data_IF_025223956081
#
_entry.id   IF_025223956081
#
_cell.length_a   1.000
_cell.length_b   1.000
_cell.length_c   1.000
_cell.angle_alpha   90.00
_cell.angle_beta   90.00
_cell.angle_gamma   90.00
#
_symmetry.space_group_name_H-M   'P 1'
#
loop_
_entity.id
_entity.type
_entity.pdbx_description
1 polymer ?
#
# COMPACT_ATOMS: atom_id res chain seq x y z
N UNK A 1 -15.23 -25.31 -17.30
CA UNK A 1 -15.23 -25.11 -15.68
C UNK A 1 -16.28 -22.92 -16.29
N UNK A 2 -16.44 -23.01 -14.87
CA UNK A 2 -17.09 -21.03 -15.09
C UNK A 2 -15.80 -20.05 -14.90
N UNK A 3 -15.53 -19.60 -15.59
CA UNK A 3 -14.48 -18.94 -15.28
C UNK A 3 -15.01 -18.07 -13.46
N UNK A 4 -15.01 -17.53 -12.60
CA UNK A 4 -15.00 -16.96 -11.47
C UNK A 4 -15.24 -15.73 -11.80
N UNK A 5 -16.54 -15.19 -11.18
CA UNK A 5 -16.33 -13.64 -11.97
C UNK A 5 -15.42 -13.07 -11.10
N UNK A 6 -14.63 -11.81 -11.94
CA UNK A 6 -13.89 -10.88 -11.21
C UNK A 6 -14.45 -9.86 -10.14
N UNK A 7 -15.38 -9.75 -10.31
CA UNK A 7 -16.34 -9.37 -9.06
C UNK A 7 -15.98 -10.26 -7.32
N UNK A 8 -15.97 -11.35 -7.16
CA UNK A 8 -15.91 -12.35 -6.35
C UNK A 8 -14.21 -12.09 -5.36
N UNK A 9 -13.33 -11.94 -6.92
CA UNK A 9 -11.69 -12.36 -6.38
C UNK A 9 -11.27 -10.87 -5.90
N UNK A 10 -11.85 -9.76 -6.01
CA UNK A 10 -11.37 -8.44 -5.51
C UNK A 10 -11.80 -8.09 -3.99
N UNK A 11 -12.86 -8.79 -3.52
CA UNK A 11 -13.29 -8.54 -2.52
C UNK A 11 -12.34 -8.85 -1.18
N UNK A 12 -11.25 -9.66 -1.32
CA UNK A 12 -10.69 -10.41 -0.33
C UNK A 12 -8.86 -10.52 -0.61
N UNK A 13 -8.41 -9.39 -1.72
CA UNK A 13 -7.03 -9.32 -1.63
C UNK A 13 -6.52 -8.60 -0.59
N UNK A 14 -5.17 -9.37 -0.09
CA UNK A 14 -4.57 -8.60 0.97
C UNK A 14 -3.07 -8.28 0.62
N UNK A 15 -2.26 -8.02 0.89
CA UNK A 15 -1.03 -7.79 0.98
C UNK A 15 -0.05 -8.10 2.00
N UNK A 16 0.96 -8.97 1.82
CA UNK A 16 1.85 -9.34 2.56
C UNK A 16 2.81 -8.84 2.26
N UNK A 17 3.83 -8.37 3.12
CA UNK A 17 5.35 -7.60 2.80
C UNK A 17 6.57 -8.28 3.17
N UNK A 18 7.27 -8.78 2.92
CA UNK A 18 8.35 -9.91 3.67
C UNK A 18 9.46 -9.07 3.06
N UNK A 19 10.80 -9.22 3.93
CA UNK A 19 12.18 -8.76 3.27
C UNK A 19 13.57 -9.27 2.90
N UNK A 20 13.66 -9.83 2.20
CA UNK A 20 14.29 -11.39 1.62
C UNK A 20 15.95 -10.46 1.27
N UNK A 21 16.60 -12.14 2.01
CA UNK A 21 18.51 -12.17 1.22
C UNK A 21 18.98 -12.67 0.93
N UNK A 22 17.61 -13.82 0.14
CA UNK A 22 17.99 -15.13 -0.41
C UNK A 22 17.96 -16.65 -0.22
N UNK A 23 17.85 -16.34 0.93
CA UNK A 23 17.70 -17.82 1.99
C UNK A 23 16.81 -17.71 2.78
N UNK A 24 16.47 -16.40 3.66
CA UNK A 24 15.29 -16.03 4.99
C UNK A 24 14.74 -15.06 4.31
N UNK A 25 13.71 -14.69 4.75
CA UNK A 25 12.63 -13.56 4.68
C UNK A 25 11.85 -12.98 6.21
N UNK A 26 12.19 -12.34 6.61
CA UNK A 26 11.69 -11.39 7.42
C UNK A 26 10.34 -10.81 6.99
N UNK A 27 9.14 -11.13 7.55
CA UNK A 27 8.15 -10.12 7.71
C UNK A 27 7.68 -8.57 7.87
N UNK A 28 7.52 -8.05 6.87
CA UNK A 28 7.38 -6.60 7.17
C UNK A 28 5.80 -6.10 7.37
N UNK A 29 5.35 -7.00 7.55
CA UNK A 29 3.64 -6.13 7.70
C UNK A 29 3.19 -6.17 6.63
N UNK A 30 1.50 -5.77 7.03
CA UNK A 30 1.03 -6.21 5.85
C UNK A 30 -0.21 -4.94 5.90
N UNK A 31 -0.89 -4.50 4.71
CA UNK A 31 -1.78 -3.90 4.25
C UNK A 31 -2.78 -4.08 3.37
N UNK A 32 -3.87 -3.62 3.13
CA UNK A 32 -5.14 -3.61 2.63
C UNK A 32 -5.27 -2.34 1.60
N UNK A 33 -5.40 -2.74 -0.10
CA UNK A 33 -5.16 -1.65 -1.05
C UNK A 33 -7.16 -1.64 -1.34
N UNK A 34 -7.02 -0.36 -2.41
CA UNK A 34 -8.45 -0.45 -3.14
C UNK A 34 -7.99 -0.65 -4.50
N UNK A 35 -8.24 -1.36 -4.81
CA UNK A 35 -7.67 -1.22 -6.82
C UNK A 35 -8.68 -1.00 -7.45
N UNK A 36 -9.99 -0.63 -7.11
CA UNK A 36 -10.85 -0.19 -8.06
C UNK A 36 -11.05 1.61 -8.31
N UNK A 37 -11.18 2.36 -9.53
CA UNK A 37 -11.41 3.88 -9.89
C UNK A 37 -12.06 4.31 -8.55
N UNK A 38 -13.55 4.00 -8.48
CA UNK A 38 -14.42 4.93 -7.82
C UNK A 38 -14.79 4.35 -6.45
N UNK A 39 -15.92 5.25 -5.93
CA UNK A 39 -16.72 4.37 -4.62
C UNK A 39 -16.96 3.37 -5.28
N UNK A 40 -17.31 2.48 -3.96
CA UNK A 40 -18.14 1.50 -3.95
C UNK A 40 -17.51 0.20 -5.03
N UNK A 41 -16.20 -0.02 -5.23
CA UNK A 41 -15.36 -0.68 -5.95
C UNK A 41 -15.82 -0.67 -7.54
N UNK A 42 -16.29 0.31 -7.88
CA UNK A 42 -16.94 0.37 -9.35
C UNK A 42 -15.49 0.94 -10.13
N UNK A 43 -15.89 1.02 -11.41
CA UNK A 43 -14.51 1.45 -12.57
C UNK A 43 -13.27 0.56 -12.85
N UNK A 44 -12.53 0.89 -13.70
CA UNK A 44 -11.57 0.02 -14.11
C UNK A 44 -10.80 -0.06 -12.87
N UNK A 45 -10.11 -1.28 -12.66
CA UNK A 45 -8.57 -1.53 -12.53
C UNK A 45 -7.50 -0.29 -12.36
N UNK A 46 -7.02 -0.14 -10.76
CA UNK A 46 -6.16 0.57 -10.63
C UNK A 46 -4.40 0.20 -10.28
N UNK A 47 -3.54 1.25 -10.17
CA UNK A 47 -2.40 0.91 -9.45
C UNK A 47 -2.62 0.79 -7.97
N UNK A 48 -3.85 1.45 -7.05
CA UNK A 48 -4.33 1.37 -6.08
C UNK A 48 -4.95 2.77 -5.87
N UNK A 49 -6.07 3.40 -5.09
CA UNK A 49 -6.60 4.63 -4.71
C UNK A 49 -6.36 4.77 -3.70
N UNK A 50 -5.93 3.77 -2.80
CA UNK A 50 -5.92 4.07 -1.33
C UNK A 50 -5.17 2.27 -0.63
N UNK A 51 -4.68 2.67 0.48
CA UNK A 51 -4.43 1.75 1.25
C UNK A 51 -4.65 2.05 2.58
N UNK A 52 -4.28 1.02 4.30
CA UNK A 52 -4.55 1.00 4.98
C UNK A 52 -3.74 -0.16 5.89
N UNK A 53 -3.31 0.41 6.65
CA UNK A 53 -2.46 -0.62 7.91
C UNK A 53 -2.66 -0.16 9.33
N UNK A 54 -3.12 -1.39 9.96
CA UNK A 54 -2.79 -2.57 10.06
C UNK A 54 -4.32 -2.95 9.44
N UNK A 55 -4.19 -3.89 8.47
CA UNK A 55 -5.66 -4.80 8.00
C UNK A 55 -6.43 -5.32 9.25
N UNK A 56 -7.63 -5.46 9.44
CA UNK A 56 -8.06 -6.32 10.71
C UNK A 56 -8.52 -7.49 10.42
N UNK A 57 -8.29 -7.93 8.82
CA UNK A 57 -8.55 -8.94 8.14
C UNK A 57 -7.42 -9.86 8.26
N UNK A 58 -5.94 -9.40 8.73
CA UNK A 58 -4.85 -10.07 8.82
C UNK A 58 -4.41 -10.42 10.64
N UNK A 59 -5.47 -11.54 10.90
CA UNK A 59 -5.20 -12.45 12.07
C UNK A 59 -3.99 -12.71 12.25
N UNK A 60 -3.15 -13.12 13.63
CA UNK A 60 -1.66 -13.49 13.67
C UNK A 60 -1.77 -15.06 13.09
N UNK A 61 -3.01 -15.91 13.27
CA UNK A 61 -2.59 -17.10 12.38
C UNK A 61 -2.41 -17.04 10.66
N UNK A 62 -3.39 -16.15 10.18
CA UNK A 62 -3.41 -16.09 8.82
C UNK A 62 -2.24 -15.74 8.22
N UNK A 63 -1.42 -15.03 9.16
CA UNK A 63 -0.36 -14.20 8.86
C UNK A 63 0.68 -14.97 8.94
N UNK A 64 0.81 -15.84 9.78
CA UNK A 64 1.57 -16.77 10.61
C UNK A 64 1.69 -18.70 9.51
N UNK A 65 0.60 -18.87 8.89
CA UNK A 65 -0.24 -19.61 7.81
C UNK A 65 0.41 -19.18 6.46
N UNK A 66 0.42 -17.85 6.08
CA UNK A 66 1.01 -16.93 5.27
C UNK A 66 2.60 -17.36 4.85
N UNK A 67 3.07 -16.72 5.96
CA UNK A 67 5.02 -17.09 5.86
C UNK A 67 4.99 -18.61 6.09
N UNK A 68 4.62 -19.28 6.66
CA UNK A 68 4.93 -21.54 6.60
C UNK A 68 4.38 -21.58 5.13
N UNK A 69 3.85 -20.77 4.27
CA UNK A 69 3.31 -21.78 3.16
C UNK A 69 3.46 -21.21 2.41
N UNK A 70 3.48 -19.81 2.38
CA UNK A 70 4.03 -19.31 0.86
C UNK A 70 4.84 -18.34 1.04
N UNK A 71 5.61 -17.85 1.66
CA UNK A 71 6.38 -16.73 1.61
C UNK A 71 7.76 -17.50 1.99
N UNK A 72 7.90 -18.55 2.99
CA UNK A 72 9.41 -19.12 3.32
C UNK A 72 9.94 -19.81 2.21
N UNK A 73 8.57 -20.95 1.80
CA UNK A 73 8.55 -22.22 0.69
C UNK A 73 9.31 -21.34 -0.72
N UNK A 74 8.82 -19.86 -1.02
CA UNK A 74 8.77 -19.19 -2.66
C UNK A 74 10.06 -18.70 -2.14
N UNK A 75 10.74 -17.80 -1.02
CA UNK A 75 12.01 -17.91 -1.01
C UNK A 75 13.28 -19.35 -1.03
N UNK A 76 13.03 -20.08 -0.59
CA UNK A 76 13.68 -21.25 -0.61
C UNK A 76 13.72 -21.95 -2.23
N UNK A 77 12.45 -22.06 -2.57
CA UNK A 77 12.75 -22.30 -3.70
C UNK A 77 13.37 -22.04 -4.94
N UNK A 78 13.04 -20.62 -4.78
CA UNK A 78 13.97 -19.56 -5.65
C UNK A 78 15.59 -20.24 -5.58
N UNK A 79 16.26 -19.91 -4.67
CA UNK A 79 17.13 -20.47 -3.87
C UNK A 79 18.19 -21.88 -4.23
N UNK A 80 16.89 -23.08 -4.03
CA UNK A 80 17.02 -24.25 -5.24
C UNK A 80 17.49 -24.25 -6.60
N UNK A 81 16.28 -23.22 -7.03
CA UNK A 81 16.61 -23.04 -8.37
C UNK A 81 17.70 -22.30 -8.76
N UNK A 82 18.49 -22.11 -8.19
CA UNK A 82 19.78 -21.53 -8.00
C UNK A 82 19.76 -19.29 -8.65
N UNK A 83 18.07 -19.44 -8.49
CA UNK A 83 17.36 -17.80 -8.63
C UNK A 83 17.24 -17.17 -7.10
N UNK A 84 18.12 -16.91 -6.64
CA UNK A 84 17.96 -16.52 -4.77
C UNK A 84 18.03 -15.04 -4.89
N UNK A 85 16.14 -15.08 -4.49
CA UNK A 85 15.37 -13.39 -4.47
C UNK A 85 15.93 -12.46 -3.33
N UNK A 86 16.92 -11.68 -3.49
CA UNK A 86 16.87 -10.27 -2.20
C UNK A 86 15.80 -8.88 -2.93
N UNK A 87 15.22 -8.46 -1.36
CA UNK A 87 14.57 -6.96 -1.70
C UNK A 87 13.03 -7.40 -1.10
N UNK A 88 12.07 -6.74 -1.68
CA UNK A 88 11.06 -6.60 -1.19
C UNK A 88 10.15 -7.81 -1.82
N UNK A 89 9.67 -8.57 -1.26
CA UNK A 89 8.74 -9.41 -1.71
C UNK A 89 7.31 -9.29 -1.47
N UNK A 90 6.36 -8.74 -2.37
CA UNK A 90 4.99 -8.44 -1.94
C UNK A 90 4.22 -9.41 -2.11
N UNK A 91 3.22 -10.18 -1.50
CA UNK A 91 2.66 -11.43 -1.65
C UNK A 91 0.96 -10.91 -1.55
N UNK A 92 0.46 -10.82 -2.83
CA UNK A 92 -0.87 -10.82 -3.04
C UNK A 92 -2.12 -12.03 -2.32
N UNK A 93 -2.36 -12.15 -1.26
CA UNK A 93 -3.03 -12.92 -0.57
C UNK A 93 -5.03 -12.96 -0.95
N UNK A 94 -5.59 -14.09 -1.05
CA UNK A 94 -6.84 -14.44 -1.25
C UNK A 94 -7.06 -15.04 0.32
N UNK A 95 -7.38 -14.36 1.16
CA UNK A 95 -8.26 -15.22 2.53
C UNK A 95 -9.16 -16.46 2.01
N UNK A 96 -8.96 -17.78 2.35
CA UNK A 96 -10.32 -18.65 2.05
C UNK A 96 -10.47 -19.89 3.18
N UNK A 97 -11.61 -20.58 3.11
CA UNK A 97 -11.75 -21.46 4.32
C UNK A 97 -10.51 -22.44 4.66
N UNK A 98 -9.56 -22.70 3.49
CA UNK A 98 -8.78 -23.45 3.21
C UNK A 98 -6.88 -22.91 3.66
N UNK A 99 -7.44 -21.50 4.15
CA UNK A 99 -5.85 -20.50 4.09
C UNK A 99 -5.90 -19.83 3.82
N UNK A 100 -4.24 -19.17 3.18
CA UNK A 100 -3.75 -17.81 2.56
C UNK A 100 -4.05 -18.65 1.07
N UNK A 101 -4.27 -18.56 0.22
CA UNK A 101 -4.15 -18.42 -1.41
C UNK A 101 -3.14 -17.23 -2.02
N UNK A 102 -2.36 -17.59 -2.77
CA UNK A 102 -1.39 -16.76 -3.56
C UNK A 102 -2.41 -16.45 -5.04
N UNK A 103 -2.22 -15.32 -4.82
CA UNK A 103 -3.10 -14.18 -6.35
C UNK A 103 -2.05 -14.02 -7.25
N UNK A 104 -0.89 -13.20 -6.81
CA UNK A 104 0.17 -12.67 -7.50
C UNK A 104 1.59 -12.33 -6.40
N UNK A 105 2.98 -12.31 -6.87
CA UNK A 105 3.75 -11.61 -6.39
C UNK A 105 4.05 -10.48 -7.15
N UNK A 106 4.96 -9.87 -6.51
CA UNK A 106 5.28 -8.43 -6.99
C UNK A 106 6.99 -7.95 -6.49
N UNK A 107 8.00 -8.28 -7.00
CA UNK A 107 9.00 -8.07 -6.82
C UNK A 107 9.71 -5.96 -6.44
N UNK A 108 9.23 -5.67 -5.21
CA UNK A 108 8.79 -4.54 -4.75
C UNK A 108 8.02 -3.83 -3.87
N UNK A 109 7.89 -2.57 -2.73
CA UNK A 109 6.91 -2.37 -1.76
C UNK A 109 5.57 -2.32 -3.38
N UNK A 110 4.48 -2.05 -2.43
CA UNK A 110 3.56 -1.47 -3.03
C UNK A 110 3.17 -0.15 -3.51
N UNK A 111 2.69 0.96 -4.07
CA UNK A 111 1.88 1.50 -3.51
C UNK A 111 0.75 1.60 -4.27
N UNK A 112 -0.40 2.11 -2.93
CA UNK A 112 -0.28 3.10 -2.41
C UNK A 112 0.57 2.43 -0.44
N UNK A 113 0.57 1.16 -0.64
CA UNK A 113 1.02 0.19 0.55
C UNK A 113 2.11 0.71 0.92
N UNK A 114 3.45 1.20 0.64
CA UNK A 114 4.48 1.32 1.37
C UNK A 114 4.57 2.70 2.37
N UNK A 115 3.36 3.46 1.70
CA UNK A 115 3.43 4.62 2.21
C UNK A 115 2.88 4.59 3.88
N UNK A 116 1.60 3.76 3.79
CA UNK A 116 1.31 3.28 4.82
C UNK A 116 2.33 2.51 6.02
N UNK A 117 3.01 1.71 5.54
CA UNK A 117 3.40 0.59 5.86
C UNK A 117 4.95 1.63 6.90
N UNK A 118 5.77 2.75 6.22
CA UNK A 118 6.53 2.69 6.40
C UNK A 118 5.96 3.83 7.30
N UNK A 119 5.04 4.71 7.60
CA UNK A 119 4.67 5.59 8.27
C UNK A 119 4.18 4.81 9.69
N UNK A 120 3.52 3.72 9.63
CA UNK A 120 3.61 2.85 10.79
C UNK A 120 5.05 2.22 11.40
N UNK A 121 6.25 1.89 10.57
CA UNK A 121 7.30 1.04 10.97
C UNK A 121 8.16 2.06 12.19
N UNK A 122 8.28 1.47 13.13
CA UNK A 122 9.04 2.11 14.40
C UNK A 122 10.46 1.80 14.07
N UNK A 123 10.94 2.41 13.63
CA UNK A 123 12.59 1.72 13.39
C UNK A 123 13.30 2.25 12.14
N UNK A 124 14.54 2.17 11.89
CA UNK A 124 15.37 2.32 11.16
C UNK A 124 15.09 1.46 10.15
N UNK A 125 14.77 1.80 8.54
CA UNK A 125 14.22 0.35 7.85
C UNK A 125 15.70 0.23 7.00
N UNK A 126 17.25 1.28 7.00
CA UNK A 126 18.09 1.41 6.44
C UNK A 126 18.74 -0.30 6.60
N UNK A 127 19.12 -0.91 7.90
CA UNK A 127 19.82 -1.78 8.12
C UNK A 127 18.91 -3.28 7.35
N UNK A 128 17.67 -2.83 7.35
CA UNK A 128 16.68 -4.40 6.85
C UNK A 128 16.92 -4.19 5.24
N UNK A 129 17.04 -2.98 4.91
CA UNK A 129 17.55 -3.07 3.11
C UNK A 129 18.49 -2.91 2.84
N UNK A 130 19.91 -3.13 3.35
CA UNK A 130 20.77 -3.47 3.84
C UNK A 130 21.38 -4.68 3.77
N UNK A 131 20.39 -5.58 4.74
CA UNK A 131 20.30 -7.05 4.86
C UNK A 131 20.03 -7.53 3.79
N UNK A 132 19.15 -6.97 3.25
CA UNK A 132 18.54 -7.76 1.99
C UNK A 132 19.27 -7.83 0.38
N UNK A 133 20.27 -6.80 0.56
CA UNK A 133 21.25 -6.78 -0.54
C UNK A 133 22.69 -7.50 0.13
N UNK A 134 23.06 -7.38 1.37
CA UNK A 134 23.94 -7.88 1.56
C UNK A 134 23.88 -9.70 1.31
N UNK A 135 22.36 -9.79 1.72
CA UNK A 135 22.17 -11.32 2.02
C UNK A 135 22.14 -12.11 3.28
N UNK A 136 21.73 -11.31 3.97
CA UNK A 136 21.98 -11.47 5.96
C UNK A 136 20.69 -10.57 6.53
N UNK A 137 19.47 -11.10 6.48
CA UNK A 137 18.58 -10.63 7.21
C UNK A 137 18.88 -11.49 8.91
N UNK A 138 18.93 -12.39 9.21
CA UNK A 138 19.27 -13.25 10.01
C UNK A 138 19.24 -12.66 11.99
N UNK A 139 20.22 -11.85 11.54
CA UNK A 139 20.88 -11.34 12.48
C UNK A 139 19.76 -9.85 12.79
N UNK A 140 18.80 -9.72 12.25
CA UNK A 140 18.29 -8.56 12.45
C UNK A 140 16.39 -8.97 13.15
N UNK A 141 16.72 -7.82 14.33
CA UNK A 141 16.01 -7.90 14.80
C UNK A 141 14.38 -7.65 14.17
N UNK A 142 12.69 -8.88 14.14
CA UNK A 142 11.23 -8.81 13.99
C UNK A 142 11.02 -7.05 13.45
N UNK A 143 10.94 -6.66 12.51
CA UNK A 143 10.24 -5.09 12.10
C UNK A 143 8.97 -4.81 13.21
N UNK A 144 9.31 -3.99 14.09
CA UNK A 144 8.43 -3.63 14.83
C UNK A 144 7.73 -2.63 14.22
N UNK A 145 6.34 -2.05 14.65
CA UNK A 145 4.84 -1.52 13.95
C UNK A 145 4.48 -0.30 15.23
N UNK A 146 4.37 0.48 15.21
CA UNK A 146 3.23 1.23 15.95
C UNK A 146 1.91 0.91 15.93
N UNK A 147 1.62 0.91 16.97
CA UNK A 147 0.08 0.22 16.85
C UNK A 147 -1.61 1.14 16.63
N UNK A 148 -0.84 2.45 16.33
CA UNK A 148 -1.91 3.57 15.57
C UNK A 148 -2.38 2.83 14.09
N UNK A 149 -3.32 2.97 13.53
CA UNK A 149 -3.82 2.80 12.09
C UNK A 149 -3.34 4.41 11.09
N UNK A 150 -2.73 3.56 10.34
CA UNK A 150 -2.27 4.59 9.09
C UNK A 150 -3.61 4.26 7.57
N UNK A 151 -3.61 5.46 7.10
CA UNK A 151 -4.64 5.41 5.95
C UNK A 151 -4.16 6.19 4.73
N UNK A 152 -3.64 5.56 3.57
CA UNK A 152 -3.31 6.84 2.35
C UNK A 152 -4.53 6.89 1.62
N UNK A 153 -4.89 8.19 1.14
CA UNK A 153 -6.10 8.23 0.26
C UNK A 153 -5.40 8.43 -1.33
N UNK A 154 -5.32 8.52 -2.11
CA UNK A 154 -4.54 8.69 -3.29
C UNK A 154 -5.61 9.58 -4.60
N UNK A 155 -4.91 10.52 -4.52
CA UNK A 155 -5.37 11.82 -5.60
C UNK A 155 -4.96 11.42 -7.14
N UNK A 156 -5.94 11.00 -7.89
CA UNK A 156 -5.74 10.61 -9.07
C UNK A 156 -6.00 11.59 -10.11
N UNK A 157 -5.57 12.06 -11.32
CA UNK A 157 -5.63 13.28 -12.26
C UNK A 157 -7.26 12.79 -13.22
N UNK A 158 -7.83 13.34 -13.26
CA UNK A 158 -9.19 13.29 -14.30
C UNK A 158 -9.00 12.24 -15.44
N UNK A 159 -9.56 10.99 -15.53
CA UNK A 159 -9.01 10.16 -16.59
C UNK A 159 -8.41 9.24 -16.42
N UNK A 160 -7.92 9.05 -15.00
CA UNK A 160 -7.06 8.36 -15.03
C UNK A 160 -8.37 6.77 -14.77
N UNK A 161 -7.77 5.50 -15.03
CA UNK A 161 -6.22 5.05 -15.51
C UNK A 161 -6.35 5.36 -17.08
N UNK A 162 -7.04 5.62 -17.40
CA UNK A 162 -7.28 5.27 -19.19
C UNK A 162 -6.43 6.63 -19.58
N UNK A 163 -6.79 7.87 -19.70
CA UNK A 163 -6.28 8.86 -20.05
C UNK A 163 -6.29 9.86 -19.01
N UNK A 164 -4.80 10.03 -18.37
CA UNK A 164 -5.26 11.44 -17.36
C UNK A 164 -4.61 12.65 -17.37
N UNK A 165 -5.59 13.33 -17.48
CA UNK A 165 -5.07 15.29 -17.66
C UNK A 165 -4.04 15.68 -16.79
N UNK A 166 -3.11 15.82 -17.29
CA UNK A 166 -1.26 16.20 -17.10
C UNK A 166 -1.57 17.81 -17.21
N UNK A 167 -0.58 18.26 -16.51
CA UNK A 167 -0.79 20.12 -16.53
C UNK A 167 -1.06 21.09 -16.17
N UNK A 168 -2.18 19.91 -14.93
CA UNK A 168 -3.42 20.61 -14.25
C UNK A 168 -2.56 21.15 -13.08
N UNK A 169 -2.93 23.00 -12.60
CA UNK A 169 -2.18 23.08 -11.68
C UNK A 169 -2.79 22.46 -9.86
N UNK A 170 -1.58 22.51 -9.19
CA UNK A 170 -2.18 21.90 -8.05
C UNK A 170 -1.70 23.12 -6.92
N UNK A 171 -2.77 23.39 -6.05
CA UNK A 171 -2.75 24.18 -5.11
C UNK A 171 -2.31 23.54 -3.54
N UNK A 172 -1.75 23.91 -2.51
CA UNK A 172 -1.97 23.77 -0.90
C UNK A 172 -1.35 22.34 -0.53
N UNK A 173 -1.18 21.63 -1.58
CA UNK A 173 -0.33 20.52 -1.13
C UNK A 173 1.08 20.07 -0.01
N UNK A 174 1.67 21.30 -0.56
CA UNK A 174 3.13 21.47 0.10
C UNK A 174 2.77 22.28 1.50
N UNK A 175 1.69 22.43 2.23
CA UNK A 175 1.30 23.38 3.40
C UNK A 175 1.53 21.99 4.92
N UNK A 176 1.68 22.87 5.92
CA UNK A 176 1.56 21.72 7.05
C UNK A 176 0.33 21.72 7.42
N UNK A 177 0.31 20.46 7.28
CA UNK A 177 -0.98 19.75 7.59
C UNK A 177 -1.11 18.73 9.25
N UNK A 178 0.07 19.50 9.62
CA UNK A 178 -0.10 18.79 11.30
C UNK A 178 0.63 17.25 11.31
N UNK A 179 1.16 16.95 12.49
CA UNK A 179 2.44 15.71 12.98
C UNK A 179 1.92 14.11 12.06
N UNK A 180 0.32 14.31 12.33
CA UNK A 180 -0.21 13.26 11.90
C UNK A 180 -0.58 13.09 10.23
N UNK A 181 -0.23 14.32 9.76
CA UNK A 181 -0.72 13.90 7.94
C UNK A 181 0.63 14.47 6.98
N UNK A 182 0.89 13.86 6.25
CA UNK A 182 2.15 13.38 5.60
C UNK A 182 1.51 13.55 4.56
N UNK A 183 1.66 14.46 2.84
CA UNK A 183 1.53 14.38 1.59
C UNK A 183 2.71 14.03 0.78
N UNK A 184 2.75 12.45 0.12
CA UNK A 184 3.49 12.30 -0.42
C UNK A 184 3.01 12.63 -2.19
N UNK A 185 4.30 12.93 -2.61
CA UNK A 185 4.20 13.41 -4.24
C UNK A 185 4.62 12.27 -4.87
N UNK A 186 3.83 11.48 -5.66
CA UNK A 186 3.90 10.58 -7.53
C UNK A 186 4.05 11.29 -8.59
N UNK A 187 3.15 11.20 -8.90
CA UNK A 187 3.19 11.96 -10.65
C UNK A 187 2.92 13.83 -10.41
N UNK A 188 4.19 14.36 -9.67
CA UNK A 188 4.07 15.74 -9.81
C UNK A 188 5.22 16.31 -10.58
N UNK A 189 4.92 17.60 -10.50
CA UNK A 189 6.00 18.38 -11.62
C UNK A 189 6.06 19.70 -11.41
N UNK A 190 6.79 20.17 -10.91
CA UNK A 190 6.93 21.85 -10.65
C UNK A 190 7.32 22.49 -12.24
N UNK A 191 6.67 23.54 -12.45
CA UNK A 191 6.53 24.04 -13.57
C UNK A 191 7.72 25.61 -13.55
N UNK A 192 8.32 25.43 -14.54
CA UNK A 192 9.26 26.98 -14.48
C UNK A 192 8.75 27.92 -14.05
N UNK A 193 7.70 28.42 -13.67
CA UNK A 193 7.20 29.51 -13.00
C UNK A 193 7.47 29.00 -11.11
N UNK A 194 7.49 27.95 -10.85
CA UNK A 194 7.34 27.08 -9.43
C UNK A 194 6.18 26.41 -9.29
N UNK A 195 5.37 26.67 -10.15
CA UNK A 195 3.86 25.68 -9.93
C UNK A 195 3.80 24.50 -9.52
N UNK A 196 3.52 23.72 -8.80
CA UNK A 196 3.25 22.52 -8.55
C UNK A 196 1.60 22.04 -10.12
N UNK A 197 2.01 20.75 -10.71
CA UNK A 197 1.38 20.70 -11.49
C UNK A 197 1.00 19.12 -11.71
N UNK A 198 0.51 18.24 -12.31
CA UNK A 198 0.32 17.24 -12.48
C UNK A 198 0.89 16.10 -13.76
N UNK A 199 1.57 15.06 -13.33
CA UNK A 199 2.26 14.68 -14.32
C UNK A 199 2.40 13.58 -14.56
N UNK A 200 1.61 13.03 -14.12
CA UNK A 200 0.88 11.48 -14.47
C UNK A 200 -0.71 10.85 -13.77
N UNK A 201 -0.72 9.93 -13.88
CA UNK A 201 -1.86 9.10 -13.44
C UNK A 201 -2.61 9.39 -11.93
N UNK A 202 -1.54 8.88 -10.93
CA UNK A 202 -1.80 8.72 -9.55
C UNK A 202 -0.66 10.35 -8.88
N UNK A 203 -1.15 11.18 -8.49
CA UNK A 203 -0.62 12.00 -8.43
C UNK A 203 0.17 12.68 -7.30
N UNK A 204 -0.96 12.99 -5.90
CA UNK A 204 -0.39 12.79 -4.51
C UNK A 204 -1.44 11.67 -3.65
N UNK A 205 -0.07 10.84 -2.65
CA UNK A 205 -0.60 10.26 -1.46
C UNK A 205 -1.12 10.95 -0.12
N UNK A 206 -1.75 11.51 0.06
CA UNK A 206 -2.34 11.98 1.53
C UNK A 206 -2.67 10.94 2.47
N UNK A 207 -1.38 10.70 3.36
CA UNK A 207 -1.52 9.83 4.34
C UNK A 207 -1.87 9.87 5.86
N UNK A 208 -2.73 9.55 6.65
CA UNK A 208 -3.20 9.86 7.96
C UNK A 208 -2.99 8.92 9.32
N UNK A 209 -2.54 9.68 9.99
CA UNK A 209 -2.28 8.73 11.43
C UNK A 209 -3.60 8.92 12.10
N UNK A 210 -3.84 7.74 12.35
CA UNK A 210 -5.06 7.77 13.70
C UNK A 210 -4.58 6.58 15.26
N UNK A 211 -5.62 6.56 16.06
CA UNK A 211 -5.68 5.80 16.84
C UNK A 211 -6.25 4.96 16.44
N UNK A 212 -7.33 4.99 15.45
CA UNK A 212 -8.48 3.66 15.16
C UNK A 212 -8.51 4.26 13.38
N UNK A 213 -9.24 3.45 12.75
CA UNK A 213 -8.81 3.60 10.93
C UNK A 213 -10.18 4.69 10.83
N UNK A 214 -11.36 5.46 11.56
CA UNK A 214 -12.00 6.22 11.35
C UNK A 214 -11.35 7.68 11.66
N UNK A 215 -10.47 7.73 12.72
CA UNK A 215 -10.02 9.18 13.00
C UNK A 215 -8.58 8.95 12.08
N UNK A 216 -7.87 8.36 11.67
CA UNK A 216 -6.99 8.35 10.76
C UNK A 216 -7.58 8.89 9.20
N UNK A 217 -8.89 8.18 8.58
CA UNK A 217 -9.97 8.45 7.84
C UNK A 217 -10.35 10.25 7.44
N UNK A 218 -10.51 10.43 9.13
CA UNK A 218 -11.21 12.00 8.86
C UNK A 218 -10.28 13.07 8.66
N UNK A 219 -8.98 12.68 9.60
CA UNK A 219 -7.95 13.30 9.04
C UNK A 219 -6.89 13.69 7.46
N UNK A 220 -6.96 12.63 6.91
CA UNK A 220 -6.68 12.02 5.45
C UNK A 220 -7.98 12.93 4.58
N UNK A 221 -9.11 12.88 4.90
CA UNK A 221 -10.38 13.46 4.08
C UNK A 221 -9.92 15.28 4.70
N UNK A 222 -10.13 15.37 5.45
CA UNK A 222 -9.97 17.01 5.68
C UNK A 222 -8.45 17.55 5.43
N UNK A 223 -7.61 17.22 5.27
CA UNK A 223 -6.08 17.45 4.74
C UNK A 223 -6.40 17.68 3.06
N UNK A 224 -6.88 16.63 1.97
CA UNK A 224 -7.53 16.83 1.12
C UNK A 224 -8.61 17.98 0.75
N UNK A 225 -9.90 18.18 1.64
CA UNK A 225 -10.30 19.18 1.66
C UNK A 225 -9.73 20.69 1.43
N UNK A 226 -8.04 20.63 1.94
CA UNK A 226 -7.00 21.75 1.93
C UNK A 226 -6.66 21.50 0.83
N UNK A 227 -6.78 20.80 -0.39
CA UNK A 227 -5.88 20.72 -1.58
C UNK A 227 -6.82 21.57 -2.48
N UNK A 228 -6.43 22.45 -2.57
CA UNK A 228 -7.11 22.89 -4.39
C UNK A 228 -6.39 22.43 -5.77
N UNK A 229 -6.99 21.25 -6.24
CA UNK A 229 -6.92 20.82 -7.47
C UNK A 229 -8.26 20.28 -7.94
N UNK A 230 -8.42 20.85 -8.84
CA UNK A 230 -10.04 20.99 -9.61
C UNK A 230 -9.56 20.04 -10.95
N UNK A 231 -8.39 19.50 -11.15
CA UNK A 231 -7.99 18.94 -12.43
C UNK A 231 -7.86 17.14 -11.76
N UNK A 232 -8.08 16.96 -10.07
CA UNK A 232 -8.08 15.46 -9.90
C UNK A 232 -9.12 15.44 -9.35
N UNK A 233 -9.03 13.77 -8.64
CA UNK A 233 -10.14 13.26 -7.91
C UNK A 233 -9.57 12.07 -7.07
N UNK A 234 -10.54 11.41 -5.79
CA UNK A 234 -9.90 10.73 -5.22
C UNK A 234 -11.32 9.81 -5.14
N UNK A 235 -11.16 8.58 -4.39
CA UNK A 235 -12.34 7.94 -3.80
C UNK A 235 -12.35 8.22 -2.17
N UNK A 236 -14.08 8.44 -1.63
CA UNK A 236 -14.38 9.11 -1.06
C UNK A 236 -14.28 7.51 0.30
N UNK A 237 -14.18 6.60 0.05
CA UNK A 237 -15.01 5.63 1.23
C UNK A 237 -13.68 4.62 0.61
N UNK A 238 -12.68 5.17 1.08
CA UNK A 238 -10.99 4.52 1.47
C UNK A 238 -10.98 4.13 3.11
N UNK A 239 -11.04 2.78 3.28
CA UNK A 239 -11.06 2.56 4.71
C UNK A 239 -12.22 1.92 5.22
N UNK A 240 -13.41 2.04 3.97
CA UNK A 240 -14.56 1.69 4.29
C UNK A 240 -14.81 0.24 4.78
N UNK A 241 -14.34 -1.07 4.43
CA UNK A 241 -14.23 -2.49 4.66
C UNK A 241 -13.88 -2.14 5.97
N UNK A 242 -12.40 -1.61 6.50
CA UNK A 242 -12.36 -1.44 8.18
C UNK A 242 -13.34 -0.82 9.05
N UNK A 243 -14.00 0.08 8.71
CA UNK A 243 -14.82 0.40 9.50
C UNK A 243 -15.97 -0.24 9.34
N UNK A 244 -16.66 -0.95 8.79
CA UNK A 244 -17.56 -1.98 8.79
C UNK A 244 -17.26 -3.40 9.82
N UNK A 245 -16.31 -3.65 9.70
CA UNK A 245 -15.90 -4.78 10.54
C UNK A 245 -15.08 -4.65 12.25
N UNK A 246 -15.22 -3.17 12.68
CA UNK A 246 -14.94 -3.05 13.92
C UNK A 246 -16.08 -2.21 14.71
#
# INVERSE_FOLDING_TARGET
APKPSSAASDVYKRQLFALCDGRHALLFGGAQDHKRAFDGDLGPNTGGMGAYSPAPVFTADLVRQADERIVQPTIQKMAEEGAPYRGVLYAGLMATEDGPKVVEFNARFGDPECQVLMMRFAGDIVPYLLGCARGDVSGLPAPAFKPQTVICVVMAAKGYPDSPLEGSIIRGADQDFGPHVQVFHAGTKRRDDGQLCASGGRVLNVCAEGDDIAQARDRAYAAIRKIDWPGGFNRSDIGWRALERG
#
